data_IF_957016528380
#
_entry.id   IF_957016528380
#
_cell.length_a   1.000
_cell.length_b   1.000
_cell.length_c   1.000
_cell.angle_alpha   90.00
_cell.angle_beta   90.00
_cell.angle_gamma   90.00
#
_symmetry.space_group_name_H-M   'P 1'
#
loop_
_entity.id
_entity.type
_entity.pdbx_description
1 polymer ?
#
# COMPACT_ATOMS: atom_id res chain seq x y z
N UNK A 1 -20.43 9.75 -7.30
CA UNK A 1 -19.89 8.74 -8.15
C UNK A 1 -19.55 7.69 -7.40
N UNK A 2 -20.34 6.61 -7.89
CA UNK A 2 -20.70 4.92 -7.24
C UNK A 2 -18.81 4.48 -6.96
N UNK A 3 -18.67 4.13 -6.20
CA UNK A 3 -17.34 3.64 -6.06
C UNK A 3 -16.92 1.96 -6.72
N UNK A 4 -16.27 1.94 -7.47
CA UNK A 4 -16.01 0.67 -7.97
C UNK A 4 -15.84 -0.50 -6.69
N UNK A 5 -15.89 -0.53 -5.75
CA UNK A 5 -15.55 -1.16 -4.50
C UNK A 5 -16.18 -2.30 -4.33
N UNK A 6 -17.52 -2.36 -4.86
CA UNK A 6 -18.54 -3.38 -4.46
C UNK A 6 -19.18 -2.80 -3.13
N UNK A 7 -18.85 -3.75 -2.13
CA UNK A 7 -20.02 -3.77 -0.39
C UNK A 7 -18.50 -3.35 0.66
N UNK A 8 -17.79 -2.04 0.07
CA UNK A 8 -17.00 -1.05 0.96
C UNK A 8 -17.55 -0.40 2.27
N UNK A 9 -17.35 -1.02 3.19
CA UNK A 9 -17.81 -1.27 4.68
C UNK A 9 -16.09 -0.51 5.91
N UNK A 10 -16.57 0.95 6.15
CA UNK A 10 -15.81 1.19 7.03
C UNK A 10 -16.08 0.67 8.92
N UNK A 11 -15.51 -0.63 9.05
CA UNK A 11 -15.96 -1.01 10.73
C UNK A 11 -15.75 0.00 11.70
N UNK A 12 -14.41 -0.16 11.60
CA UNK A 12 -14.21 0.76 13.11
C UNK A 12 -13.10 2.23 12.16
N UNK A 13 -13.71 3.27 12.74
CA UNK A 13 -13.16 4.76 12.49
C UNK A 13 -12.21 5.81 13.75
N UNK A 14 -10.91 5.62 14.15
CA UNK A 14 -10.37 6.65 14.90
C UNK A 14 -9.51 7.59 14.40
N UNK A 15 -8.85 8.75 15.54
CA UNK A 15 -8.24 9.51 14.50
C UNK A 15 -6.65 8.30 13.79
N UNK A 16 -6.67 8.21 12.81
CA UNK A 16 -5.13 7.80 12.02
C UNK A 16 -5.36 6.24 12.61
N UNK A 17 -6.23 6.14 12.60
CA UNK A 17 -6.85 4.12 12.63
C UNK A 17 -8.16 3.90 12.30
N UNK A 18 -8.19 2.82 11.27
CA UNK A 18 -9.54 2.32 10.55
C UNK A 18 -9.28 0.73 10.74
N UNK A 19 -10.30 0.01 10.53
CA UNK A 19 -10.80 -1.15 10.14
C UNK A 19 -11.59 -1.17 8.71
N UNK A 20 -11.50 -1.66 7.83
CA UNK A 20 -11.97 -1.48 6.62
C UNK A 20 -12.27 -2.65 6.19
N UNK A 21 -13.52 -3.10 5.76
CA UNK A 21 -14.59 -4.46 5.00
C UNK A 21 -14.35 -4.18 3.59
N UNK A 22 -14.11 -5.57 3.06
CA UNK A 22 -14.86 -5.22 1.54
C UNK A 22 -15.46 -7.15 1.27
N UNK A 23 -16.11 -7.28 0.89
CA UNK A 23 -16.74 -8.21 0.16
C UNK A 23 -17.57 -8.76 -0.97
N UNK A 24 -16.83 -9.13 -2.39
CA UNK A 24 -17.78 -9.08 -3.67
C UNK A 24 -17.67 -10.71 -3.66
N UNK A 25 -18.15 -11.68 -5.21
CA UNK A 25 -18.33 -12.82 -5.33
C UNK A 25 -16.97 -13.37 -5.30
N UNK A 26 -15.77 -12.92 -5.59
CA UNK A 26 -14.63 -13.57 -5.77
C UNK A 26 -13.64 -13.30 -4.41
N UNK A 27 -13.74 -12.28 -3.53
CA UNK A 27 -12.71 -11.86 -2.07
C UNK A 27 -13.69 -12.21 -1.04
N UNK A 28 -13.38 -11.47 -0.16
CA UNK A 28 -13.54 -11.25 1.06
C UNK A 28 -12.12 -10.58 2.20
N UNK A 29 -11.89 -9.10 2.20
CA UNK A 29 -10.96 -8.91 2.34
C UNK A 29 -11.61 -7.95 3.87
N UNK A 30 -10.32 -8.34 4.78
CA UNK A 30 -10.36 -7.05 6.39
C UNK A 30 -9.38 -6.37 6.59
N UNK A 31 -8.82 -5.38 6.41
CA UNK A 31 -7.96 -4.80 6.77
C UNK A 31 -8.27 -3.55 7.93
N UNK A 32 -7.09 -3.97 9.13
CA UNK A 32 -6.84 -2.54 10.09
C UNK A 32 -5.30 -2.52 9.85
N UNK A 33 -5.69 -0.95 9.94
CA UNK A 33 -4.38 -0.24 9.62
C UNK A 33 -4.57 1.45 10.61
N UNK A 34 -2.94 1.43 11.57
CA UNK A 34 -2.56 2.21 12.30
C UNK A 34 -1.13 2.94 11.85
N UNK A 35 -1.97 4.26 11.60
CA UNK A 35 -0.90 5.48 10.86
C UNK A 35 0.48 5.43 11.65
N UNK A 36 0.00 5.46 12.87
CA UNK A 36 1.54 6.09 13.89
C UNK A 36 1.85 4.80 14.27
N UNK A 37 1.74 3.88 13.97
CA UNK A 37 2.37 1.92 14.71
C UNK A 37 3.78 2.13 15.02
N UNK A 38 4.29 0.91 15.16
CA UNK A 38 5.33 0.11 15.44
C UNK A 38 5.89 -0.66 14.45
N UNK A 39 5.47 -0.57 13.45
CA UNK A 39 5.77 -1.50 12.34
C UNK A 39 4.91 -3.53 12.68
N UNK A 40 3.94 -3.18 13.15
CA UNK A 40 3.51 -4.47 13.43
C UNK A 40 2.77 -4.99 12.30
N UNK A 41 2.84 -6.08 11.94
CA UNK A 41 2.29 -6.74 10.57
C UNK A 41 1.68 -8.14 10.91
N UNK A 42 0.69 -8.26 10.64
CA UNK A 42 -0.30 -9.71 11.01
C UNK A 42 -1.08 -10.08 9.66
N UNK A 43 -0.81 -10.68 8.35
CA UNK A 43 -0.80 -10.33 6.93
C UNK A 43 -1.10 -11.94 6.41
N UNK A 44 -2.09 -12.26 5.96
CA UNK A 44 -2.68 -13.48 5.52
C UNK A 44 -3.71 -13.46 4.38
N UNK A 45 -2.68 -13.43 3.25
CA UNK A 45 -3.25 -13.28 1.81
C UNK A 45 -3.77 -14.51 1.09
N UNK A 46 -2.63 -15.69 1.98
CA UNK A 46 -3.15 -17.00 0.76
C UNK A 46 -1.83 -16.82 0.35
N UNK A 47 -1.28 -16.09 -0.15
CA UNK A 47 -0.16 -15.57 -0.99
C UNK A 47 1.31 -15.11 -0.70
N UNK A 48 2.25 -16.24 -0.04
CA UNK A 48 3.43 -16.22 0.66
C UNK A 48 4.27 -14.53 0.34
N UNK A 49 4.46 -14.52 -0.80
CA UNK A 49 5.20 -13.71 -1.20
C UNK A 49 4.85 -12.10 -0.93
N UNK A 50 3.60 -12.01 -1.58
CA UNK A 50 2.98 -10.93 -0.95
C UNK A 50 2.89 -10.67 0.20
N UNK A 51 2.30 -11.92 1.30
CA UNK A 51 2.62 -11.38 2.50
C UNK A 51 3.55 -10.90 2.82
N UNK A 52 5.00 -11.46 2.17
CA UNK A 52 6.26 -10.76 2.60
C UNK A 52 6.58 -9.37 2.55
N UNK A 53 6.23 -9.09 0.87
CA UNK A 53 5.90 -7.60 0.28
C UNK A 53 5.46 -6.90 1.41
N UNK A 54 4.35 -7.29 1.44
CA UNK A 54 3.12 -6.30 2.37
C UNK A 54 3.47 -5.95 4.40
N UNK A 55 4.40 -6.98 4.85
CA UNK A 55 5.01 -6.95 6.05
C UNK A 55 6.17 -6.02 5.49
N UNK A 56 7.08 -6.41 4.39
CA UNK A 56 8.27 -5.14 4.39
C UNK A 56 7.96 -3.50 4.39
N UNK A 57 6.58 -3.46 3.82
CA UNK A 57 6.01 -2.01 4.07
C UNK A 57 5.53 -1.67 5.42
N UNK A 58 4.66 -2.54 6.39
CA UNK A 58 4.51 -2.35 7.35
C UNK A 58 5.28 -1.98 7.87
N UNK A 59 6.67 -2.63 8.06
CA UNK A 59 8.27 -2.88 9.10
C UNK A 59 8.61 -1.82 8.57
N UNK A 60 8.88 -1.04 7.25
CA UNK A 60 9.46 -0.10 7.07
C UNK A 60 9.00 1.02 7.13
N UNK A 61 7.12 1.22 6.99
CA UNK A 61 6.66 2.72 7.36
C UNK A 61 6.20 2.86 8.19
N UNK A 62 6.91 1.52 9.57
CA UNK A 62 6.21 2.04 11.20
C UNK A 62 4.50 2.04 11.15
N UNK A 63 3.84 1.44 9.78
CA UNK A 63 2.58 0.94 10.49
C UNK A 63 2.22 -0.01 10.65
N UNK A 64 1.12 -0.70 11.63
CA UNK A 64 0.76 -1.52 11.94
C UNK A 64 -0.95 -1.95 11.53
N UNK A 65 -0.44 -3.32 10.63
CA UNK A 65 -0.83 -3.68 9.32
C UNK A 65 -1.33 -4.72 9.83
N UNK A 66 -2.85 -5.29 10.00
CA UNK A 66 -3.43 -6.78 10.09
C UNK A 66 -4.55 -7.02 8.73
N UNK A 67 -4.20 -7.88 7.38
CA UNK A 67 -4.65 -8.11 6.39
C UNK A 67 -5.21 -9.64 7.13
N UNK A 68 -6.34 -9.56 7.05
CA UNK A 68 -7.15 -10.84 6.33
C UNK A 68 -7.65 -10.88 5.06
N UNK A 69 -7.39 -11.97 4.19
CA UNK A 69 -8.37 -11.91 2.69
C UNK A 69 -8.24 -13.53 2.16
N UNK A 70 -9.10 -13.90 1.88
CA UNK A 70 -10.05 -15.26 1.22
C UNK A 70 -10.38 -14.94 -0.18
N UNK A 71 -9.66 -15.34 -0.70
CA UNK A 71 -10.12 -15.17 -2.68
C UNK A 71 -10.23 -16.42 -3.43
N UNK A 72 -10.24 -16.95 -4.18
CA UNK A 72 -10.45 -17.43 -5.28
C UNK A 72 -9.08 -17.90 -5.91
N UNK A 73 -8.54 -18.17 -4.82
CA UNK A 73 -6.53 -18.80 -5.40
C UNK A 73 -6.48 -20.00 -6.05
N UNK A 74 -7.76 -20.91 -6.71
CA UNK A 74 -7.65 -21.81 -7.17
C UNK A 74 -8.32 -21.70 -9.03
N UNK A 75 -8.73 -20.22 -8.98
CA UNK A 75 -8.35 -19.60 -10.24
C UNK A 75 -7.23 -18.88 -10.51
N UNK A 76 -6.56 -17.84 -9.54
CA UNK A 76 -5.56 -17.47 -9.55
C UNK A 76 -5.12 -16.77 -8.72
N UNK A 77 -3.96 -15.85 -8.63
CA UNK A 77 -4.05 -14.88 -7.45
C UNK A 77 -4.08 -13.09 -8.05
N UNK A 78 -4.66 -13.29 -9.07
CA UNK A 78 -5.10 -11.54 -9.62
C UNK A 78 -6.26 -11.17 -8.55
N UNK A 79 -7.55 -11.52 -8.34
CA UNK A 79 -8.07 -11.04 -8.14
C UNK A 79 -8.03 -10.55 -6.50
N UNK A 80 -7.41 -11.10 -5.88
CA UNK A 80 -6.68 -11.16 -4.50
C UNK A 80 -6.00 -9.93 -4.06
N UNK A 81 -4.69 -10.16 -4.74
CA UNK A 81 -3.62 -9.20 -5.39
C UNK A 81 -4.51 -7.82 -5.21
N UNK A 82 -5.81 -7.47 -6.33
CA UNK A 82 -5.98 -6.38 -6.68
C UNK A 82 -7.04 -5.56 -5.59
N UNK A 83 -7.51 -6.99 -5.19
CA UNK A 83 -8.19 -6.61 -4.24
C UNK A 83 -7.59 -6.06 -2.53
N UNK A 84 -6.94 -6.86 -2.37
CA UNK A 84 -6.26 -5.94 -1.28
C UNK A 84 -5.71 -5.69 -1.18
N UNK A 85 -5.03 -4.44 -1.82
CA UNK A 85 -4.42 -3.56 -2.66
C UNK A 85 -5.49 -2.50 -2.95
N UNK A 86 -6.47 -2.57 -3.38
CA UNK A 86 -7.60 -1.68 -3.13
C UNK A 86 -8.19 -1.33 -1.87
N UNK A 87 -8.15 -2.06 -1.09
CA UNK A 87 -8.56 -2.51 0.14
C UNK A 87 -7.77 -1.21 1.41
N UNK A 88 -6.54 -1.91 1.11
CA UNK A 88 -5.38 -1.12 1.98
C UNK A 88 -5.26 0.44 1.05
N UNK A 89 -5.10 0.79 0.30
CA UNK A 89 -5.36 2.43 -0.28
C UNK A 89 -6.51 2.56 0.02
N UNK A 90 -8.01 2.25 0.58
CA UNK A 90 -9.10 2.81 0.79
C UNK A 90 -8.60 3.53 2.29
N UNK A 91 -7.90 2.10 3.32
CA UNK A 91 -7.89 2.37 4.69
C UNK A 91 -6.95 3.52 4.45
N UNK A 92 -6.06 3.95 3.89
CA UNK A 92 -4.86 5.13 3.91
C UNK A 92 -6.08 5.85 4.15
N UNK A 93 -6.60 6.62 2.85
CA UNK A 93 -7.59 7.20 2.97
C UNK A 93 -8.38 7.66 3.92
N UNK A 94 -8.94 6.81 4.60
CA UNK A 94 -10.01 6.65 5.58
C UNK A 94 -9.25 7.28 6.68
N UNK A 95 -8.11 6.67 6.96
CA UNK A 95 -6.92 6.96 8.17
C UNK A 95 -6.68 8.38 7.99
N UNK A 96 -6.66 8.90 6.99
CA UNK A 96 -5.96 10.20 6.51
C UNK A 96 -6.83 11.17 6.66
N UNK A 97 -8.10 11.09 6.28
CA UNK A 97 -9.18 11.61 6.59
C UNK A 97 -9.31 13.24 5.80
N UNK A 98 -9.18 14.35 6.38
CA UNK A 98 -8.70 15.44 5.64
C UNK A 98 -7.36 16.16 5.02
N UNK A 99 -6.55 14.76 5.65
CA UNK A 99 -5.27 15.32 5.34
C UNK A 99 -4.60 16.67 6.26
N UNK A 100 -5.23 17.55 7.08
CA UNK A 100 -4.50 18.35 7.58
C UNK A 100 -3.16 18.13 8.45
N UNK A 101 -2.12 19.12 8.21
CA UNK A 101 -1.02 19.10 9.22
C UNK A 101 -0.22 17.59 8.56
N UNK A 102 -0.48 17.03 7.58
CA UNK A 102 0.39 16.50 6.86
C UNK A 102 1.71 16.70 6.07
N UNK A 103 3.00 16.12 5.82
CA UNK A 103 4.09 16.16 5.30
C UNK A 103 3.55 16.87 4.05
N UNK A 104 2.75 15.85 2.92
CA UNK A 104 2.42 15.61 2.01
C UNK A 104 3.14 15.01 1.01
N UNK A 105 4.48 14.77 1.23
CA UNK A 105 5.54 14.51 0.07
C UNK A 105 6.36 13.78 1.40
N UNK A 106 6.71 12.51 0.18
CA UNK A 106 7.81 11.46 1.17
C UNK A 106 8.75 11.26 -0.44
N UNK A 107 9.49 10.58 -0.37
CA UNK A 107 10.63 10.00 -0.91
C UNK A 107 12.08 9.39 -0.24
N UNK A 108 12.18 7.99 -1.13
CA UNK A 108 13.15 6.78 -0.26
C UNK A 108 13.87 6.33 -1.56
N UNK A 109 14.89 6.53 -1.47
CA UNK A 109 15.73 5.02 -2.06
C UNK A 109 16.49 3.78 -0.93
N UNK A 110 16.05 2.64 -1.28
CA UNK A 110 16.08 1.56 -0.63
C UNK A 110 17.37 0.47 -1.16
N UNK A 111 18.50 0.42 -0.95
CA UNK A 111 19.41 -0.20 -1.52
C UNK A 111 18.96 -1.98 -0.87
N UNK A 112 18.98 -2.74 -1.67
CA UNK A 112 19.09 -4.50 -1.18
C UNK A 112 20.12 -5.14 -2.49
N UNK A 113 21.35 -5.35 -1.86
CA UNK A 113 22.50 -5.89 -2.30
C UNK A 113 22.56 -5.38 -3.71
N UNK A 114 22.61 -5.84 -5.03
CA UNK A 114 22.52 -5.42 -6.26
C UNK A 114 21.46 -4.11 -6.51
N UNK A 115 20.37 -4.64 -6.18
CA UNK A 115 19.36 -3.90 -6.46
C UNK A 115 18.88 -2.65 -5.72
N UNK A 116 18.53 -1.26 -6.44
CA UNK A 116 18.07 -0.05 -6.08
C UNK A 116 17.16 0.30 -6.89
N UNK A 117 16.13 0.64 -5.03
CA UNK A 117 14.74 1.16 -5.51
C UNK A 117 14.48 2.40 -4.85
N UNK A 118 13.80 3.46 -6.17
CA UNK A 118 13.69 4.52 -5.22
C UNK A 118 12.06 4.95 -5.54
N UNK A 119 11.81 5.50 -4.69
CA UNK A 119 9.99 5.95 -4.69
C UNK A 119 9.77 6.94 -5.43
N UNK A 120 9.97 6.89 -6.81
CA UNK A 120 9.43 7.96 -7.83
C UNK A 120 9.13 6.96 -9.31
N UNK A 121 7.83 6.32 -9.39
CA UNK A 121 7.68 5.86 -10.85
C UNK A 121 8.10 5.36 -11.82
N UNK A 122 8.04 4.48 -12.40
CA UNK A 122 7.93 3.42 -13.57
C UNK A 122 8.88 2.33 -13.21
N UNK A 123 8.02 0.96 -12.31
CA UNK A 123 8.86 -0.25 -12.70
C UNK A 123 8.40 -1.00 -13.71
N UNK A 124 9.64 -1.44 -14.60
CA UNK A 124 9.81 -2.29 -15.53
C UNK A 124 10.19 -3.78 -14.43
N UNK A 125 9.68 -4.86 -14.65
CA UNK A 125 9.85 -6.28 -14.27
C UNK A 125 10.75 -6.76 -15.11
N UNK A 126 11.41 -7.53 -15.22
CA UNK A 126 11.95 -8.43 -16.36
C UNK A 126 11.50 -9.62 -16.07
N UNK A 127 11.05 -10.43 -15.20
CA UNK A 127 10.81 -11.96 -14.75
C UNK A 127 9.37 -11.77 -14.71
N UNK A 128 8.83 -13.28 -15.02
CA UNK A 128 7.23 -13.12 -15.24
C UNK A 128 7.00 -13.56 -13.71
N UNK A 129 7.66 -14.35 -12.85
CA UNK A 129 6.94 -14.30 -11.51
C UNK A 129 8.16 -14.93 -10.51
N UNK A 130 7.92 -14.65 -9.49
CA UNK A 130 8.68 -14.60 -7.53
C UNK A 130 7.98 -15.20 -7.42
N UNK A 131 8.18 -16.16 -6.88
CA UNK A 131 7.03 -17.59 -6.07
C UNK A 131 6.02 -17.55 -6.66
N UNK A 132 5.07 -17.85 -6.13
CA UNK A 132 3.64 -17.98 -6.75
C UNK A 132 3.28 -16.42 -7.18
N UNK A 133 3.79 -15.21 -6.72
CA UNK A 133 3.22 -14.14 -7.23
C UNK A 133 3.73 -13.94 -8.97
N UNK A 134 3.03 -13.33 -9.82
CA UNK A 134 3.08 -13.25 -11.03
C UNK A 134 3.39 -11.83 -11.19
N UNK A 135 4.71 -11.14 -11.26
CA UNK A 135 5.43 -9.74 -11.50
C UNK A 135 4.46 -8.25 -11.75
N UNK A 136 3.97 -8.57 -12.86
CA UNK A 136 2.94 -8.14 -13.47
C UNK A 136 2.01 -7.19 -12.40
N UNK A 137 1.61 -8.32 -11.49
CA UNK A 137 0.54 -7.84 -10.50
C UNK A 137 0.98 -7.00 -9.68
N UNK A 138 2.72 -6.56 -9.05
CA UNK A 138 2.85 -5.73 -8.26
C UNK A 138 2.33 -4.65 -8.82
N UNK A 139 2.83 -3.96 -10.37
CA UNK A 139 2.11 -3.00 -10.56
C UNK A 139 1.22 -2.31 -10.65
N UNK A 140 -0.29 -3.43 -11.03
CA UNK A 140 -1.40 -3.46 -10.94
C UNK A 140 -1.83 -3.06 -9.35
N UNK A 141 -1.10 -3.71 -8.55
CA UNK A 141 -1.81 -3.56 -7.23
C UNK A 141 -1.49 -2.18 -6.60
N UNK A 142 -0.33 -1.55 -7.07
CA UNK A 142 0.25 -0.51 -6.97
C UNK A 142 -0.52 0.82 -7.45
N UNK A 143 -0.54 0.58 -8.69
CA UNK A 143 -1.78 1.31 -9.37
C UNK A 143 -3.01 1.81 -8.74
N UNK A 144 -3.74 0.56 -8.11
CA UNK A 144 -4.72 0.46 -7.55
C UNK A 144 -5.13 0.74 -6.16
N UNK A 145 -3.73 0.64 -5.45
CA UNK A 145 -3.39 1.58 -3.97
C UNK A 145 -3.39 2.81 -4.13
N UNK A 146 -3.07 3.33 -5.07
CA UNK A 146 -2.23 5.22 -5.36
C UNK A 146 -3.61 5.35 -5.73
N UNK A 147 -4.59 5.10 -6.28
CA UNK A 147 -6.33 5.01 -6.72
C UNK A 147 -6.83 5.65 -5.72
N UNK A 148 -6.79 4.39 -4.87
CA UNK A 148 -7.48 4.17 -3.58
C UNK A 148 -7.19 5.22 -2.56
N UNK A 149 -6.20 5.42 -2.44
CA UNK A 149 -5.12 6.09 -1.32
C UNK A 149 -5.41 7.83 -1.90
N UNK A 150 -6.41 7.91 -3.13
CA UNK A 150 -6.10 9.31 -3.80
C UNK A 150 -4.63 10.08 -3.95
N UNK A 151 -3.67 9.31 -3.98
CA UNK A 151 -2.00 9.62 -3.61
C UNK A 151 -1.81 9.49 -5.15
N UNK A 152 -0.75 10.31 -5.40
CA UNK A 152 -0.16 10.13 -6.81
C UNK A 152 1.50 9.11 -6.24
N UNK A 153 1.53 8.10 -6.46
CA UNK A 153 2.32 7.68 -6.71
C UNK A 153 3.74 7.21 -7.90
N UNK A 154 5.07 7.42 -7.70
CA UNK A 154 5.97 7.37 -8.90
C UNK A 154 6.40 6.52 -7.53
N UNK A 155 7.65 4.87 -8.46
CA UNK A 155 7.79 4.02 -7.86
C UNK A 155 8.69 3.59 -9.19
N UNK A 156 10.29 3.45 -8.78
CA UNK A 156 11.22 3.07 -9.91
C UNK A 156 12.17 2.14 -9.20
N UNK A 157 12.95 1.10 -10.02
CA UNK A 157 13.99 0.73 -9.42
C UNK A 157 14.75 0.13 -10.54
N UNK A 158 16.00 -0.88 -9.95
CA UNK A 158 16.69 -1.22 -11.18
C UNK A 158 17.51 -2.18 -9.90
N UNK A 159 17.83 -3.49 -10.67
CA UNK A 159 18.71 -4.78 -10.20
C UNK A 159 18.45 -5.65 -11.09
N UNK A 160 19.30 -6.52 -10.85
CA UNK A 160 19.23 -7.71 -11.95
C UNK A 160 18.40 -9.32 -10.95
N UNK A 161 17.94 -8.74 -9.85
CA UNK A 161 16.69 -9.79 -9.01
C UNK A 161 15.59 -9.57 -8.77
N UNK A 162 14.76 -9.60 -9.80
CA UNK A 162 13.48 -9.30 -9.16
C UNK A 162 12.53 -9.48 -8.07
N UNK A 163 12.87 -10.21 -7.32
CA UNK A 163 12.48 -10.80 -5.43
C UNK A 163 13.53 -9.16 -5.15
N UNK A 164 14.49 -8.97 -4.89
CA UNK A 164 15.29 -8.23 -4.37
C UNK A 164 14.87 -6.49 -4.89
N UNK A 165 14.74 -6.36 -6.14
CA UNK A 165 13.66 -5.30 -6.76
C UNK A 165 12.16 -5.17 -6.01
N UNK A 166 11.30 -6.27 -6.17
CA UNK A 166 10.10 -6.01 -5.49
C UNK A 166 10.39 -5.46 -4.05
N UNK A 167 10.91 -6.30 -3.07
CA UNK A 167 11.44 -6.26 -1.47
C UNK A 167 11.59 -4.63 -1.58
N UNK A 168 12.60 -4.39 -2.24
CA UNK A 168 13.31 -3.09 -2.04
C UNK A 168 12.12 -1.55 -2.63
N UNK A 169 11.79 -2.09 -3.52
CA UNK A 169 10.20 -1.35 -3.82
C UNK A 169 8.97 -1.04 -2.32
N UNK A 170 9.11 -2.45 -2.07
CA UNK A 170 7.70 -2.21 -0.69
C UNK A 170 8.45 -1.35 0.57
N UNK A 171 9.60 -1.33 0.84
CA UNK A 171 10.43 -0.73 1.48
C UNK A 171 10.43 0.72 1.27
N UNK A 172 10.76 0.94 -0.08
CA UNK A 172 10.81 2.48 -0.36
C UNK A 172 9.64 2.99 -0.31
N UNK A 173 8.39 2.24 -0.46
CA UNK A 173 6.67 2.80 -0.78
C UNK A 173 6.44 2.94 0.65
N UNK A 174 7.03 1.92 1.42
CA UNK A 174 6.66 2.01 3.07
C UNK A 174 7.29 3.44 4.09
N UNK A 175 8.40 3.30 3.40
CA UNK A 175 9.39 4.97 4.13
C UNK A 175 8.41 6.12 3.26
N UNK A 176 8.26 6.31 2.05
CA UNK A 176 8.13 7.46 1.63
C UNK A 176 6.71 7.43 1.94
N UNK A 177 5.50 6.57 2.01
CA UNK A 177 4.46 6.36 2.74
C UNK A 177 4.12 7.15 4.26
N UNK A 178 5.23 6.87 5.26
CA UNK A 178 5.82 7.43 6.63
C UNK A 178 5.76 8.88 6.27
N UNK A 179 7.00 9.06 5.72
CA UNK A 179 7.20 10.24 5.76
C UNK A 179 5.75 11.48 5.10
N UNK A 180 5.38 11.16 3.92
CA UNK A 180 3.61 11.73 3.67
C UNK A 180 3.26 12.15 4.45
N UNK A 181 2.68 10.96 5.36
CA UNK A 181 1.58 10.69 6.53
C UNK A 181 2.15 11.19 7.75
N UNK A 182 3.41 11.37 8.15
CA UNK A 182 3.95 12.22 9.13
C UNK A 182 3.33 13.20 9.67
N UNK A 183 2.69 13.33 10.82
CA UNK A 183 2.38 15.32 10.95
C UNK A 183 4.01 16.18 11.45
N UNK A 184 3.53 17.41 10.61
CA UNK A 184 4.93 18.08 10.31
C UNK A 184 4.40 19.12 11.55
N UNK A 185 5.12 19.11 12.60
CA UNK A 185 4.67 20.26 13.57
C UNK A 185 4.71 21.64 13.34
N UNK A 186 5.50 21.97 12.13
CA UNK A 186 5.60 23.56 11.82
C UNK A 186 4.32 23.74 11.03
N UNK A 187 3.19 23.25 10.83
CA UNK A 187 2.37 23.21 9.92
C UNK A 187 1.16 23.19 10.50
N UNK A 188 0.03 23.96 10.03
CA UNK A 188 -1.13 23.92 10.32
C UNK A 188 -2.18 24.18 9.26
N UNK A 189 -3.18 23.13 9.34
CA UNK A 189 -3.93 23.06 7.49
C UNK A 189 -3.03 22.34 6.58
N UNK A 190 -3.71 22.31 5.29
CA UNK A 190 -3.82 21.59 4.58
C UNK A 190 -2.44 22.33 3.75
N UNK A 191 -1.44 21.24 3.11
CA UNK A 191 -0.43 21.71 2.58
C UNK A 191 -0.67 21.80 1.58
N UNK A 192 -1.60 22.94 0.87
CA UNK A 192 -1.64 23.70 -0.62
C UNK A 192 -1.61 25.12 -0.54
N UNK A 193 -1.35 25.80 -1.43
CA UNK A 193 -1.34 27.36 -1.75
C UNK A 193 -3.03 27.38 -2.06
N UNK A 194 -3.36 26.20 -2.87
CA UNK A 194 -5.41 26.48 -2.69
C UNK A 194 -6.12 26.23 -1.27
N UNK A 195 -5.50 26.06 0.10
CA UNK A 195 -6.44 25.18 0.66
C UNK A 195 -7.14 24.36 0.67
N UNK A 196 -7.23 23.43 -0.49
CA UNK A 196 -7.68 22.30 -0.54
C UNK A 196 -6.29 20.92 -1.62
N UNK A 197 -6.77 19.51 -1.14
CA UNK A 197 -5.90 18.60 -1.96
C UNK A 197 -6.80 17.91 -3.21
N UNK A 198 -7.15 18.82 -4.12
CA UNK A 198 -8.12 18.30 -5.19
C UNK A 198 -9.53 18.52 -5.15
#
# INVERSE_FOLDING_TARGET
MTTPLGSFEVVELAPRNVRVRRTTRETTIEIALGLDGTGRADIATGIGFYDHLLGSLALHGLFDIEIRAQGDLEVDEHHTVEDVALVLGAAFNEALGDRAGIRRFGQSAVPMDESLATAVIDLPFHGERVGGLPLQLVDHALEAFARAAGATLHLGGSGRNDHHLGEAAFKALGRALREACEPDPRRSGIASTKGSLG
#
